data_IF_879939326665
#
_entry.id   IF_879939326665
#
_cell.length_a   1.000
_cell.length_b   1.000
_cell.length_c   1.000
_cell.angle_alpha   90.00
_cell.angle_beta   90.00
_cell.angle_gamma   90.00
#
_symmetry.space_group_name_H-M   'P 1'
#
loop_
_entity.id
_entity.type
_entity.pdbx_description
1 polymer ?
#
# COMPACT_ATOMS: atom_id res chain seq x y z
N UNK A 1 -4.23 -5.56 -25.47
CA UNK A 1 -3.84 -5.51 -24.10
C UNK A 1 -2.84 -4.82 -23.85
N UNK A 2 -3.19 -3.62 -23.09
CA UNK A 2 -1.71 -2.80 -21.95
C UNK A 2 -1.48 -3.79 -21.16
N UNK A 3 0.20 -3.93 -21.00
CA UNK A 3 0.50 -4.45 -19.48
C UNK A 3 0.08 -3.29 -18.22
N UNK A 4 -0.61 -4.06 -17.33
CA UNK A 4 -0.83 -3.36 -16.08
C UNK A 4 0.65 -3.61 -15.59
N UNK A 5 1.41 -2.71 -14.92
CA UNK A 5 2.28 -2.61 -14.18
C UNK A 5 2.22 -3.07 -12.70
N UNK A 6 2.56 -4.24 -12.68
CA UNK A 6 2.47 -4.15 -10.87
C UNK A 6 3.48 -4.27 -10.48
N UNK A 7 3.72 -3.25 -9.52
CA UNK A 7 5.02 -3.49 -8.34
C UNK A 7 4.28 -3.78 -6.97
N UNK A 8 5.14 -5.14 -6.85
CA UNK A 8 5.37 -6.08 -5.48
C UNK A 8 6.70 -5.51 -5.14
N UNK A 9 6.70 -5.84 -3.66
CA UNK A 9 7.35 -5.10 -2.68
C UNK A 9 7.20 -5.74 -1.30
N UNK A 10 8.15 -6.13 -0.98
CA UNK A 10 8.27 -6.79 0.56
C UNK A 10 9.41 -5.77 1.30
N UNK A 11 8.91 -5.57 2.65
CA UNK A 11 9.75 -4.78 3.47
C UNK A 11 10.45 -5.67 4.49
N UNK A 12 11.63 -5.50 5.29
CA UNK A 12 12.45 -6.28 6.44
C UNK A 12 11.72 -6.50 7.44
N UNK A 13 10.50 -6.00 7.44
CA UNK A 13 9.31 -6.38 8.55
C UNK A 13 8.36 -7.24 8.15
N UNK A 14 8.21 -7.55 6.80
CA UNK A 14 6.99 -8.78 6.37
C UNK A 14 5.83 -7.35 5.83
N UNK A 15 6.05 -6.40 5.86
CA UNK A 15 4.74 -5.74 5.47
C UNK A 15 4.76 -5.94 3.88
N UNK A 16 3.88 -6.15 3.30
CA UNK A 16 3.84 -6.36 1.66
C UNK A 16 3.29 -5.36 1.43
N UNK A 17 3.33 -4.63 -0.18
CA UNK A 17 2.70 -3.56 -0.79
C UNK A 17 2.72 -4.03 -2.28
N UNK A 18 1.37 -3.78 -2.81
CA UNK A 18 0.99 -4.08 -3.82
C UNK A 18 0.46 -3.36 -4.56
N UNK A 19 1.09 -2.19 -6.03
CA UNK A 19 0.98 -1.08 -6.40
C UNK A 19 0.25 -1.65 -8.21
N UNK A 20 -0.80 -1.35 -8.36
CA UNK A 20 -1.52 -1.57 -9.66
C UNK A 20 -1.91 -0.44 -10.15
N UNK A 21 -1.39 -0.17 -11.63
CA UNK A 21 -1.83 0.78 -12.17
C UNK A 21 -3.41 0.72 -12.75
N UNK A 22 -4.51 1.80 -12.62
CA UNK A 22 -5.77 1.55 -13.45
C UNK A 22 -5.31 1.74 -14.86
N UNK A 23 -5.82 1.63 -16.21
CA UNK A 23 -5.77 1.51 -16.88
C UNK A 23 -6.06 2.67 -18.03
N UNK A 24 -7.14 3.71 -17.15
CA UNK A 24 -7.82 5.14 -17.66
C UNK A 24 -7.10 6.38 -16.56
N UNK A 25 -6.62 6.01 -15.70
CA UNK A 25 -6.77 7.19 -14.57
C UNK A 25 -5.34 7.11 -14.32
N UNK A 26 -5.21 8.48 -13.84
CA UNK A 26 -3.56 8.82 -13.27
C UNK A 26 -3.37 8.86 -11.76
N UNK A 27 -3.86 7.85 -10.91
CA UNK A 27 -4.20 6.87 -10.10
C UNK A 27 -3.95 5.77 -10.61
N UNK A 28 -2.90 5.16 -9.50
CA UNK A 28 -2.67 3.73 -9.20
C UNK A 28 -3.46 3.34 -7.70
N UNK A 29 -3.80 2.13 -8.06
CA UNK A 29 -4.58 1.51 -6.55
C UNK A 29 -3.44 0.86 -5.93
N UNK A 30 -3.23 0.98 -4.59
CA UNK A 30 -2.93 0.19 -3.40
C UNK A 30 -3.27 -0.69 -2.68
N UNK A 31 -2.59 -1.55 -2.18
CA UNK A 31 -2.59 -2.56 -1.07
C UNK A 31 -1.69 -2.74 0.10
N UNK A 32 -1.25 -2.34 0.99
CA UNK A 32 -0.39 -2.75 1.97
C UNK A 32 -1.45 -3.82 2.98
N UNK A 33 -0.21 -4.83 2.75
CA UNK A 33 -0.75 -6.10 3.91
C UNK A 33 0.57 -6.05 4.84
N UNK A 34 -0.59 -6.10 6.10
CA UNK A 34 0.91 -5.77 7.54
C UNK A 34 0.96 -7.28 8.33
N UNK A 35 1.42 -7.99 9.07
CA UNK A 35 1.64 -8.80 9.60
C UNK A 35 0.89 -8.72 11.05
N UNK A 36 0.47 -9.91 11.75
CA UNK A 36 -0.49 -9.85 12.69
C UNK A 36 0.69 -9.15 13.85
N UNK A 37 1.84 -9.84 13.71
CA UNK A 37 3.11 -9.40 14.61
C UNK A 37 3.94 -7.95 14.57
N UNK A 38 3.71 -7.82 13.81
CA UNK A 38 4.04 -5.95 13.06
C UNK A 38 3.35 -4.93 13.58
N UNK A 39 1.96 -5.25 13.28
CA UNK A 39 0.87 -4.11 13.85
C UNK A 39 0.59 -4.48 15.05
N UNK A 40 0.98 -5.30 16.19
CA UNK A 40 0.70 -5.53 17.86
C UNK A 40 2.30 -4.87 18.47
N UNK A 41 2.79 -4.71 17.77
CA UNK A 41 4.43 -4.78 18.32
C UNK A 41 5.24 -3.43 18.19
N UNK A 42 4.57 -2.57 16.84
CA UNK A 42 4.87 -1.10 16.73
C UNK A 42 3.85 -0.31 16.19
N UNK A 43 3.98 0.57 16.51
CA UNK A 43 2.58 1.69 15.63
C UNK A 43 3.54 1.65 14.22
N UNK A 44 2.54 2.04 13.17
CA UNK A 44 2.52 2.17 11.59
C UNK A 44 2.31 3.40 11.63
N UNK A 45 3.10 3.80 10.89
CA UNK A 45 2.76 5.22 9.98
C UNK A 45 3.01 5.07 8.90
N UNK A 46 2.36 5.70 7.66
CA UNK A 46 2.67 6.40 6.17
C UNK A 46 2.54 7.75 6.72
N UNK A 47 3.71 7.94 6.24
CA UNK A 47 4.59 9.54 6.46
C UNK A 47 3.58 10.34 5.01
N UNK A 48 3.17 11.67 5.49
CA UNK A 48 2.69 12.28 4.24
C UNK A 48 4.15 12.40 3.18
N UNK A 49 4.00 11.98 1.83
CA UNK A 49 4.68 12.04 0.91
C UNK A 49 5.04 10.86 0.36
N UNK A 50 4.99 9.62 0.63
CA UNK A 50 4.65 8.22 -0.16
C UNK A 50 4.54 6.82 0.46
N UNK A 51 3.69 6.19 0.12
CA UNK A 51 3.64 5.18 0.44
C UNK A 51 4.63 4.02 0.52
N UNK A 52 5.16 4.34 -0.51
CA UNK A 52 6.54 3.41 -0.10
C UNK A 52 7.74 4.58 -0.05
N UNK A 53 8.67 3.81 1.04
CA UNK A 53 9.77 4.69 1.59
C UNK A 53 9.83 6.34 1.40
N UNK A 54 9.02 6.42 1.73
CA UNK A 54 8.53 8.15 1.30
C UNK A 54 8.61 8.91 -0.01
N UNK A 55 8.36 8.08 -0.94
CA UNK A 55 8.22 8.53 -2.29
C UNK A 55 7.57 9.35 -3.00
N UNK A 56 7.91 10.66 -3.15
CA UNK A 56 6.91 11.66 -3.32
C UNK A 56 6.02 10.91 -5.05
N UNK A 57 6.59 9.87 -6.04
CA UNK A 57 5.43 9.43 -6.81
C UNK A 57 4.71 8.49 -6.21
N UNK A 58 4.38 8.32 -4.75
CA UNK A 58 3.56 7.67 -4.11
C UNK A 58 2.56 7.74 -3.34
N UNK A 59 2.39 9.52 -4.02
CA UNK A 59 1.90 10.16 -2.46
C UNK A 59 0.36 9.46 -2.05
N UNK A 60 -0.01 9.65 -1.19
CA UNK A 60 -1.38 9.05 -0.70
C UNK A 60 -2.45 10.11 -1.36
N UNK A 61 -3.39 9.67 -2.36
CA UNK A 61 -4.48 10.23 -2.21
C UNK A 61 -5.69 10.27 -1.44
N UNK A 62 -6.39 8.62 -1.33
CA UNK A 62 -7.32 8.42 -0.91
C UNK A 62 -6.86 7.38 0.12
N UNK A 63 -7.27 6.71 0.91
CA UNK A 63 -7.22 5.20 2.39
C UNK A 63 -9.04 5.09 1.61
N UNK A 64 -9.41 4.15 0.67
CA UNK A 64 -10.87 3.87 0.74
C UNK A 64 -10.63 2.14 1.59
N UNK A 65 -10.04 1.91 2.22
CA UNK A 65 -10.39 0.63 3.25
C UNK A 65 -9.16 0.80 4.08
N UNK A 66 -9.83 0.25 5.62
CA UNK A 66 -8.85 -0.19 6.89
C UNK A 66 -9.42 -1.46 7.26
N UNK A 67 -9.18 -2.78 7.02
CA UNK A 67 -10.14 -3.60 8.29
C UNK A 67 -8.71 -5.00 8.37
N UNK A 68 -9.30 -5.69 9.52
CA UNK A 68 -8.47 -6.76 9.95
C UNK A 68 -8.99 -7.89 8.96
N UNK A 69 -8.49 -8.74 8.31
CA UNK A 69 -8.64 -10.40 7.77
C UNK A 69 -7.82 -11.33 8.00
N UNK A 70 -8.20 -12.36 8.23
CA UNK A 70 -7.18 -13.68 8.58
C UNK A 70 -5.54 -13.16 9.38
N UNK A 71 -5.65 -12.37 10.33
CA UNK A 71 -4.37 -12.26 11.30
C UNK A 71 -3.47 -11.28 10.29
N UNK A 72 -4.74 -10.41 9.16
CA UNK A 72 -3.45 -9.33 8.52
C UNK A 72 -4.44 -8.57 8.50
N UNK A 73 -3.76 -6.74 9.00
CA UNK A 73 -4.32 -5.48 8.71
C UNK A 73 -4.10 -5.39 7.43
N UNK A 74 -4.74 -4.60 6.50
CA UNK A 74 -5.13 -5.04 5.16
C UNK A 74 -5.04 -2.93 5.18
N UNK A 75 -4.83 -2.61 4.25
CA UNK A 75 -5.08 -1.02 3.82
C UNK A 75 -5.23 -0.88 2.28
N UNK A 76 -6.41 -0.10 1.76
CA UNK A 76 -6.31 0.22 0.46
C UNK A 76 -6.73 1.56 -0.03
N UNK A 77 -6.33 1.84 -0.57
CA UNK A 77 -6.55 2.89 -1.46
C UNK A 77 -5.72 3.84 -3.02
N UNK A 78 -5.77 4.72 -2.67
CA UNK A 78 -4.92 5.33 -4.19
C UNK A 78 -3.94 5.94 -3.60
N UNK A 79 -2.97 6.30 -4.58
CA UNK A 79 -1.97 7.13 -4.98
C UNK A 79 -1.79 7.71 -6.16
N UNK A 80 -1.59 9.01 -6.25
CA UNK A 80 -1.25 10.12 -7.44
C UNK A 80 0.30 10.84 -7.64
#
# INVERSE_FOLDING_TARGET
MKLVEVIKYVDESGIEFDIESIEYDAFKKFHVTVPQEVFNSKEISFEWGGLLMNDPRFAIYEISGVYVKNGYLNIKGYIR
#
